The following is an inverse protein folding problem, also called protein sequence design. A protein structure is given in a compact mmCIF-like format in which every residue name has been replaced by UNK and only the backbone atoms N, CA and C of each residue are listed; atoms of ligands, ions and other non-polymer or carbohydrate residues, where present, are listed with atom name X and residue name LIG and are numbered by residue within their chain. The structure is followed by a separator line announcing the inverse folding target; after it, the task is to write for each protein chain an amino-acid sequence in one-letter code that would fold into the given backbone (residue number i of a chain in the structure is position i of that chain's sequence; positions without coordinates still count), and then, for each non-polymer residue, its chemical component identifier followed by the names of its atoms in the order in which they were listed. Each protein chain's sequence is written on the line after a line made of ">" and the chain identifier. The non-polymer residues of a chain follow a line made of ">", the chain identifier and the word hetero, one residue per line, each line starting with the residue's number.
data_IF_078255662257
#
_entry.id   IF_078255662257
#
_cell.length_a   1.000
_cell.length_b   1.000
_cell.length_c   1.000
_cell.angle_alpha   90.00
_cell.angle_beta   90.00
_cell.angle_gamma   90.00
#
_symmetry.space_group_name_H-M   'P 1'
#
loop_
_entity.id
_entity.type
_entity.pdbx_description
1 polymer ?
#
# COMPACT_ATOMS: atom_id res chain seq x y z
N UNK A 1 -40.21 -10.12 -61.40
CA UNK A 1 -41.33 -11.56 -61.49
C UNK A 1 -41.77 -11.76 -60.35
N UNK A 2 -42.70 -12.71 -59.86
CA UNK A 2 -42.96 -12.71 -58.56
C UNK A 2 -42.24 -13.88 -57.92
N UNK A 3 -42.57 -14.10 -56.28
CA UNK A 3 -43.52 -13.96 -55.61
C UNK A 3 -43.72 -14.93 -54.92
N UNK A 4 -44.00 -14.34 -52.87
CA UNK A 4 -44.63 -15.36 -52.53
C UNK A 4 -44.16 -16.67 -52.06
N UNK A 5 -44.65 -17.86 -50.89
CA UNK A 5 -45.56 -17.26 -49.51
C UNK A 5 -44.66 -18.07 -48.28
N UNK A 6 -44.58 -17.68 -47.31
CA UNK A 6 -45.67 -17.73 -46.02
C UNK A 6 -46.07 -18.85 -45.72
N UNK A 7 -46.66 -19.15 -44.30
CA UNK A 7 -46.74 -19.00 -43.37
C UNK A 7 -47.01 -20.11 -42.40
N UNK A 8 -46.93 -20.17 -41.03
CA UNK A 8 -46.39 -19.63 -39.60
C UNK A 8 -46.83 -20.60 -38.34
N UNK A 9 -46.46 -20.56 -37.25
CA UNK A 9 -46.93 -20.52 -36.03
C UNK A 9 -46.08 -21.38 -34.78
N UNK A 10 -46.33 -20.41 -33.93
CA UNK A 10 -46.67 -21.43 -31.82
C UNK A 10 -45.82 -21.86 -31.24
N UNK A 11 -45.51 -21.56 -30.17
CA UNK A 11 -45.00 -22.27 -28.64
C UNK A 11 -46.41 -22.47 -27.70
N UNK A 12 -46.30 -22.07 -26.78
CA UNK A 12 -45.25 -21.97 -25.93
C UNK A 12 -45.23 -23.03 -24.60
N UNK A 13 -44.62 -22.63 -23.56
CA UNK A 13 -44.79 -22.65 -21.56
C UNK A 13 -44.25 -23.83 -20.84
N UNK A 14 -43.41 -22.94 -20.03
CA UNK A 14 -43.56 -23.36 -18.08
C UNK A 14 -42.93 -24.65 -18.25
N UNK A 15 -41.98 -24.76 -16.93
CA UNK A 15 -42.16 -25.07 -15.63
C UNK A 15 -41.62 -25.92 -14.97
N UNK A 16 -41.12 -25.42 -13.57
CA UNK A 16 -40.79 -26.63 -12.73
C UNK A 16 -39.55 -27.46 -12.74
N UNK A 17 -38.76 -27.54 -11.94
CA UNK A 17 -38.49 -27.39 -11.09
C UNK A 17 -38.76 -28.32 -9.47
N UNK A 18 -38.14 -29.38 -9.31
CA UNK A 18 -38.02 -30.55 -8.05
C UNK A 18 -37.00 -30.62 -7.17
N UNK A 19 -37.32 -31.13 -6.15
CA UNK A 19 -35.93 -31.01 -4.81
C UNK A 19 -36.24 -32.52 -4.35
N UNK A 20 -35.25 -33.05 -3.94
CA UNK A 20 -35.23 -33.90 -2.75
C UNK A 20 -34.54 -35.53 -2.97
N UNK A 21 -33.91 -35.66 -1.88
CA UNK A 21 -33.26 -36.87 -1.67
C UNK A 21 -34.81 -37.87 -0.98
N UNK A 22 -34.60 -38.75 -0.27
CA UNK A 22 -32.56 -39.39 0.44
C UNK A 22 -33.21 -41.30 0.22
N UNK A 23 -32.02 -42.03 0.54
CA UNK A 23 -31.93 -43.79 0.94
C UNK A 23 -30.36 -43.11 1.89
N UNK A 24 -30.81 -44.19 3.30
CA UNK A 24 -29.74 -44.38 3.97
C UNK A 24 -29.47 -45.88 5.07
N UNK A 25 -28.52 -46.05 4.94
CA UNK A 25 -27.38 -47.67 5.35
C UNK A 25 -26.37 -47.61 5.46
N UNK A 26 -25.17 -48.07 6.05
CA UNK A 26 -25.17 -48.00 7.13
C UNK A 26 -24.17 -49.15 7.83
N UNK A 27 -23.66 -48.74 8.75
CA UNK A 27 -22.45 -49.80 9.25
C UNK A 27 -21.03 -49.65 8.33
N UNK A 28 -19.99 -49.28 8.67
CA UNK A 28 -19.55 -49.37 10.24
C UNK A 28 -17.86 -48.95 10.24
N UNK A 29 -17.83 -48.45 11.76
CA UNK A 29 -16.14 -48.10 12.33
C UNK A 29 -15.55 -49.33 12.48
N UNK A 30 -13.94 -49.56 12.75
CA UNK A 30 -14.02 -49.13 13.61
C UNK A 30 -12.74 -48.01 14.42
N UNK A 31 -12.48 -47.16 15.25
CA UNK A 31 -12.11 -45.89 15.89
C UNK A 31 -10.56 -46.34 16.05
N UNK A 32 -9.43 -45.42 15.98
CA UNK A 32 -8.37 -45.58 16.94
C UNK A 32 -8.21 -44.21 17.70
N UNK A 33 -8.41 -43.89 18.77
CA UNK A 33 -8.70 -42.48 19.22
C UNK A 33 -7.40 -42.64 19.91
N UNK A 34 -5.90 -41.40 19.64
CA UNK A 34 -5.77 -40.54 20.41
C UNK A 34 -5.44 -39.03 21.37
N UNK A 35 -5.83 -38.94 22.20
CA UNK A 35 -5.95 -37.43 22.65
C UNK A 35 -5.09 -36.78 23.38
N UNK A 36 -5.17 -35.70 23.64
CA UNK A 36 -4.37 -34.66 24.91
C UNK A 36 -2.84 -34.18 23.93
N UNK A 37 -1.99 -33.45 24.62
CA UNK A 37 -2.08 -32.57 25.72
C UNK A 37 -2.12 -31.22 25.72
N UNK A 38 -3.22 -30.39 26.26
CA UNK A 38 -2.39 -29.23 26.43
C UNK A 38 -1.13 -29.53 27.80
N UNK A 39 -0.38 -28.97 27.42
CA UNK A 39 1.75 -29.08 28.22
C UNK A 39 1.01 -27.48 29.65
N UNK A 40 0.46 -27.70 30.22
CA UNK A 40 0.90 -26.73 31.61
C UNK A 40 2.29 -27.06 32.28
N UNK A 41 3.15 -26.16 32.25
CA UNK A 41 4.08 -26.27 33.28
C UNK A 41 4.72 -24.94 34.13
N UNK A 42 4.15 -25.38 34.98
CA UNK A 42 4.65 -24.05 36.46
C UNK A 42 6.32 -25.10 37.09
N UNK A 43 6.67 -23.96 36.74
CA UNK A 43 8.88 -24.38 37.08
C UNK A 43 9.20 -23.22 37.87
N UNK A 44 8.91 -23.32 39.32
CA UNK A 44 10.37 -22.30 40.05
C UNK A 44 11.42 -23.21 39.77
N UNK A 45 12.51 -22.53 40.16
CA UNK A 45 13.05 -21.15 40.66
C UNK A 45 14.68 -20.76 40.32
N UNK A 46 14.81 -19.84 40.34
CA UNK A 46 15.89 -18.74 41.03
C UNK A 46 16.10 -17.32 40.71
N UNK A 47 16.88 -16.34 41.63
CA UNK A 47 17.24 -14.99 40.92
C UNK A 47 18.40 -15.20 40.94
N UNK A 48 19.35 -13.76 40.33
CA UNK A 48 19.24 -12.35 40.53
C UNK A 48 19.79 -12.26 38.76
N UNK A 49 20.32 -10.89 38.84
CA UNK A 49 19.18 -9.07 38.35
C UNK A 49 19.24 -8.91 37.50
N UNK A 50 18.32 -8.35 36.69
CA UNK A 50 18.88 -7.19 35.93
C UNK A 50 19.87 -5.99 35.81
N UNK A 51 21.05 -5.58 35.24
CA UNK A 51 21.70 -4.30 35.25
C UNK A 51 20.46 -3.11 34.89
N UNK A 52 20.36 -2.21 35.76
CA UNK A 52 19.74 -0.86 35.59
C UNK A 52 20.55 -0.39 35.10
N UNK A 53 20.48 0.77 34.52
CA UNK A 53 21.31 1.52 33.97
C UNK A 53 20.46 3.27 34.11
N UNK A 54 21.32 3.76 34.48
CA UNK A 54 20.33 5.21 35.38
C UNK A 54 20.26 6.49 34.44
N UNK A 55 19.32 6.80 34.66
CA UNK A 55 18.45 8.24 34.24
C UNK A 55 19.13 8.75 35.71
N UNK A 56 20.35 9.88 34.96
CA UNK A 56 20.58 10.63 36.23
C UNK A 56 21.45 11.99 34.79
N UNK A 57 21.68 13.21 35.38
CA UNK A 57 21.87 14.40 35.19
C UNK A 57 21.57 14.89 33.98
N UNK A 58 20.14 16.34 33.72
CA UNK A 58 20.86 17.19 35.11
C UNK A 58 19.35 17.98 35.36
N UNK A 59 18.83 17.86 36.25
CA UNK A 59 18.10 19.36 36.75
C UNK A 59 19.36 20.39 36.95
N UNK A 60 18.95 21.29 36.79
CA UNK A 60 18.80 22.64 37.83
C UNK A 60 18.83 24.25 37.37
N UNK A 61 17.90 24.56 37.04
CA UNK A 61 17.75 26.18 37.27
C UNK A 61 16.46 27.17 37.93
N UNK A 62 15.81 27.32 38.87
CA UNK A 62 14.44 27.76 38.98
C UNK A 62 14.90 29.20 39.82
N UNK A 63 14.24 29.92 39.50
CA UNK A 63 13.82 31.47 40.33
C UNK A 63 12.94 32.15 40.05
N UNK A 64 11.91 32.44 40.93
CA UNK A 64 10.88 33.85 40.97
C UNK A 64 9.47 33.59 39.75
N UNK A 65 8.23 32.95 40.33
CA UNK A 65 7.51 33.79 39.60
C UNK A 65 7.22 35.03 39.63
N UNK A 66 6.38 35.89 38.70
CA UNK A 66 5.99 37.13 38.39
C UNK A 66 5.25 36.94 37.04
N UNK A 67 3.79 37.86 37.21
CA UNK A 67 3.09 37.56 36.05
C UNK A 67 3.23 38.62 34.50
N UNK A 68 3.23 37.69 33.22
CA UNK A 68 2.99 38.50 31.96
C UNK A 68 1.84 37.53 31.17
N UNK A 69 1.11 37.97 31.17
CA UNK A 69 0.14 37.34 29.81
C UNK A 69 0.42 37.68 28.65
N UNK A 70 1.48 36.93 28.21
CA UNK A 70 1.92 37.42 27.00
C UNK A 70 1.59 35.99 25.70
N UNK A 71 0.82 36.25 25.15
CA UNK A 71 0.54 35.70 23.65
C UNK A 71 1.30 34.27 22.99
N UNK A 72 1.08 32.98 23.20
CA UNK A 72 1.33 32.00 23.19
C UNK A 72 1.76 32.08 21.53
N UNK A 73 3.06 32.24 21.10
CA UNK A 73 3.65 32.02 19.88
C UNK A 73 3.65 30.86 19.26
N UNK A 74 2.81 30.63 17.96
CA UNK A 74 2.94 29.45 17.54
C UNK A 74 4.36 28.73 17.54
N UNK A 75 4.89 27.32 17.45
CA UNK A 75 5.79 26.73 17.38
C UNK A 75 6.54 27.01 16.76
N UNK A 76 7.56 27.94 16.26
CA UNK A 76 8.07 28.27 15.40
C UNK A 76 9.70 27.38 14.77
N UNK A 77 9.46 27.25 13.40
CA UNK A 77 11.04 26.56 13.00
C UNK A 77 11.19 25.29 13.18
N UNK A 78 11.24 24.49 14.38
CA UNK A 78 11.80 23.11 14.85
C UNK A 78 11.48 22.18 14.02
N UNK A 79 12.54 21.90 13.99
CA UNK A 79 12.35 20.19 12.44
C UNK A 79 11.38 19.11 13.05
N UNK A 80 10.40 18.67 12.46
CA UNK A 80 9.57 17.92 12.44
C UNK A 80 9.64 16.48 12.72
N UNK A 81 10.78 15.88 13.82
CA UNK A 81 10.73 15.24 14.33
C UNK A 81 9.82 14.02 14.99
N UNK A 82 9.06 13.08 13.42
CA UNK A 82 8.25 12.72 13.61
C UNK A 82 8.24 11.04 14.14
N UNK A 83 7.73 11.71 15.81
CA UNK A 83 8.00 9.89 16.56
C UNK A 83 7.48 8.97 15.82
N UNK A 84 7.24 8.52 14.71
CA UNK A 84 6.44 7.68 13.87
C UNK A 84 7.60 7.13 12.80
N UNK A 85 8.22 8.07 12.05
CA UNK A 85 9.26 8.27 11.38
C UNK A 85 10.82 7.63 11.76
N UNK A 86 10.90 8.35 13.06
CA UNK A 86 12.08 7.78 13.70
C UNK A 86 11.72 6.82 14.10
N UNK A 87 11.01 5.86 14.46
CA UNK A 87 10.52 4.76 14.67
C UNK A 87 10.66 4.08 13.75
N UNK A 88 10.49 4.34 12.38
CA UNK A 88 10.66 3.57 11.04
C UNK A 88 12.03 4.26 10.03
N UNK A 89 13.08 4.52 10.37
CA UNK A 89 14.18 5.16 9.74
C UNK A 89 14.65 3.70 9.24
N UNK A 90 15.60 2.88 10.27
CA UNK A 90 16.35 1.85 10.16
C UNK A 90 15.27 0.48 9.91
N UNK A 91 13.68 0.90 9.11
CA UNK A 91 13.00 -0.41 9.35
C UNK A 91 13.15 -1.44 8.55
N UNK A 92 14.02 -1.20 7.05
CA UNK A 92 14.33 -2.15 5.90
C UNK A 92 15.99 -2.63 6.51
N UNK A 93 16.65 -2.17 7.57
CA UNK A 93 17.67 -2.39 7.91
C UNK A 93 17.71 -3.69 8.87
N UNK A 94 16.21 -3.01 9.93
CA UNK A 94 16.06 -4.23 10.70
C UNK A 94 15.39 -5.62 10.18
N UNK A 95 14.77 -5.33 9.18
CA UNK A 95 14.19 -6.02 8.34
C UNK A 95 15.48 -7.35 7.71
N UNK A 96 16.19 -7.08 7.09
CA UNK A 96 17.30 -7.61 6.03
C UNK A 96 18.80 -7.95 7.20
N UNK A 97 18.69 -6.94 8.51
CA UNK A 97 19.31 -7.46 9.31
C UNK A 97 18.73 -8.54 10.37
N UNK A 98 17.47 -8.64 10.51
CA UNK A 98 16.90 -9.89 11.36
C UNK A 98 16.74 -10.87 10.49
N UNK A 99 16.43 -10.92 9.01
CA UNK A 99 15.97 -11.64 8.61
C UNK A 99 17.16 -12.96 7.92
N UNK A 100 18.15 -12.59 7.95
CA UNK A 100 19.41 -13.21 7.16
C UNK A 100 20.21 -13.89 8.31
N UNK A 101 19.97 -13.09 9.74
CA UNK A 101 20.90 -13.35 10.55
C UNK A 101 20.08 -14.92 11.39
N UNK A 102 19.07 -15.71 10.66
CA UNK A 102 18.42 -16.84 11.64
C UNK A 102 17.34 -17.44 10.86
N UNK A 103 18.17 -18.84 10.46
CA UNK A 103 18.23 -19.67 9.92
C UNK A 103 16.41 -20.11 9.77
N UNK A 104 15.73 -20.15 10.78
CA UNK A 104 13.93 -20.16 10.52
C UNK A 104 13.58 -18.75 9.67
N UNK A 105 14.19 -17.34 10.24
CA UNK A 105 13.90 -16.64 9.65
C UNK A 105 13.97 -16.49 7.83
N UNK A 106 15.26 -16.86 7.85
CA UNK A 106 15.36 -17.65 5.99
C UNK A 106 14.19 -17.88 5.09
N UNK A 107 13.80 -19.48 6.14
CA UNK A 107 13.08 -20.35 5.86
C UNK A 107 11.19 -19.79 5.25
N UNK A 108 11.43 -18.41 6.56
CA UNK A 108 9.89 -18.46 6.26
C UNK A 108 10.00 -17.04 5.31
N UNK A 109 11.03 -16.47 5.02
CA UNK A 109 11.52 -15.28 4.04
C UNK A 109 11.30 -16.23 2.62
N UNK A 110 12.09 -17.21 2.54
CA UNK A 110 12.11 -18.22 1.02
C UNK A 110 10.41 -18.67 0.65
N UNK A 111 9.76 -18.63 1.82
CA UNK A 111 8.01 -19.15 1.43
C UNK A 111 7.36 -17.74 1.44
N UNK A 112 7.56 -16.40 2.06
CA UNK A 112 6.88 -15.39 1.77
C UNK A 112 7.40 -14.65 0.16
N UNK A 113 8.61 -15.39 -0.51
CA UNK A 113 8.67 -15.18 -1.45
C UNK A 113 8.51 -15.51 -2.74
N UNK A 114 8.27 -17.44 -2.53
CA UNK A 114 7.70 -18.34 -3.04
C UNK A 114 6.13 -17.53 -3.27
N UNK A 115 5.49 -17.67 -1.91
CA UNK A 115 4.01 -16.92 -1.81
C UNK A 115 3.54 -15.08 -2.49
N UNK A 116 4.71 -14.55 -2.87
CA UNK A 116 4.31 -13.56 -3.50
C UNK A 116 5.09 -12.98 -4.63
N UNK A 117 5.87 -14.41 -5.16
CA UNK A 117 6.40 -13.84 -6.19
C UNK A 117 7.65 -12.99 -6.40
N UNK A 118 8.49 -12.69 -5.34
CA UNK A 118 9.53 -11.87 -5.05
C UNK A 118 9.35 -10.66 -4.05
N UNK A 119 10.15 -10.08 -3.96
CA UNK A 119 9.98 -8.37 -3.57
C UNK A 119 9.32 -7.52 -4.57
N UNK A 120 9.08 -5.99 -4.08
CA UNK A 120 8.45 -5.38 -5.13
C UNK A 120 10.31 -4.09 -5.34
N UNK A 121 9.81 -3.72 -6.49
CA UNK A 121 11.18 -3.24 -7.34
C UNK A 121 12.09 -2.21 -6.36
N UNK A 122 11.45 -1.36 -5.36
CA UNK A 122 12.35 -0.74 -4.15
C UNK A 122 12.65 -1.44 -3.55
N UNK A 123 12.44 -2.86 -2.74
CA UNK A 123 13.00 -3.95 -2.12
C UNK A 123 13.69 -4.76 -2.84
N UNK A 124 13.87 -5.03 -3.86
CA UNK A 124 14.19 -5.71 -4.82
C UNK A 124 15.99 -5.00 -4.86
N UNK A 125 15.90 -3.37 -5.22
CA UNK A 125 17.04 -2.92 -5.21
C UNK A 125 17.76 -2.22 -4.44
N UNK A 126 16.26 -2.23 -2.67
CA UNK A 126 17.52 -2.20 -1.40
C UNK A 126 18.02 -3.82 -1.13
N UNK A 127 17.67 -5.07 -1.40
CA UNK A 127 18.39 -6.26 -1.62
C UNK A 127 19.77 -6.48 -2.15
N UNK A 128 20.10 -5.54 -3.31
CA UNK A 128 21.23 -6.14 -4.17
C UNK A 128 22.04 -4.73 -4.24
N UNK A 129 21.66 -3.57 -3.11
CA UNK A 129 22.38 -2.78 -2.68
C UNK A 129 22.88 -2.77 -0.85
N UNK A 130 22.84 -4.55 -1.05
CA UNK A 130 23.36 -4.92 0.60
C UNK A 130 25.07 -5.01 0.72
N UNK A 131 25.89 -5.09 1.59
CA UNK A 131 26.88 -5.79 1.68
C UNK A 131 27.04 -7.03 0.85
N UNK A 132 27.81 -7.82 0.28
CA UNK A 132 28.48 -8.93 -0.27
C UNK A 132 27.81 -9.96 0.60
N UNK A 133 28.26 -10.62 0.97
CA UNK A 133 27.76 -11.52 2.14
C UNK A 133 26.20 -11.72 3.00
N UNK A 134 25.70 -10.33 2.45
CA UNK A 134 23.96 -10.11 2.76
C UNK A 134 23.41 -10.40 1.36
N UNK A 135 23.91 -9.43 0.63
CA UNK A 135 23.57 -9.50 -0.76
C UNK A 135 23.21 -11.08 -1.38
N UNK A 136 24.40 -11.49 -1.14
CA UNK A 136 24.32 -13.31 -1.16
C UNK A 136 23.46 -14.08 -0.87
N UNK A 137 23.48 -13.87 0.87
CA UNK A 137 22.13 -14.25 1.24
C UNK A 137 20.89 -14.54 1.11
N UNK A 138 20.94 -13.17 0.31
CA UNK A 138 18.57 -13.12 -0.41
C UNK A 138 18.83 -13.42 -1.65
N UNK A 139 19.80 -13.54 -2.31
CA UNK A 139 20.08 -14.29 -3.90
C UNK A 139 20.21 -15.57 -3.45
N UNK A 140 20.71 -16.28 -2.60
CA UNK A 140 20.15 -17.73 -2.22
C UNK A 140 18.59 -18.33 -1.48
N UNK A 141 18.22 -17.47 -1.16
CA UNK A 141 16.94 -17.20 -0.41
C UNK A 141 16.00 -17.09 -1.83
N UNK A 142 16.20 -16.14 -2.85
CA UNK A 142 15.57 -15.65 -3.51
C UNK A 142 15.27 -16.93 -4.66
N UNK A 143 16.03 -17.64 -4.93
CA UNK A 143 16.48 -18.92 -6.00
C UNK A 143 16.24 -20.10 -5.01
N UNK A 144 16.16 -20.36 -3.58
CA UNK A 144 15.58 -21.10 -3.34
C UNK A 144 13.71 -20.79 -2.98
N UNK A 145 13.14 -19.84 -3.08
CA UNK A 145 11.99 -19.87 -3.35
C UNK A 145 11.78 -19.52 -4.66
N UNK A 146 12.20 -19.77 -5.97
CA UNK A 146 11.78 -20.16 -6.90
C UNK A 146 12.08 -21.48 -7.43
N UNK A 147 12.72 -22.45 -6.82
CA UNK A 147 12.82 -23.84 -6.38
C UNK A 147 11.28 -23.86 -5.94
N UNK A 148 10.99 -23.50 -4.61
CA UNK A 148 9.57 -23.65 -3.53
C UNK A 148 8.33 -23.72 -4.62
N UNK A 149 8.76 -22.27 -5.44
CA UNK A 149 7.57 -22.21 -6.54
C UNK A 149 7.44 -22.66 -7.56
N UNK A 150 8.24 -23.62 -8.59
CA UNK A 150 8.35 -24.59 -9.12
C UNK A 150 8.06 -26.01 -8.51
N UNK A 151 8.10 -26.33 -7.60
CA UNK A 151 8.14 -27.70 -6.97
C UNK A 151 6.36 -27.30 -6.51
N UNK A 152 5.45 -26.44 -6.54
CA UNK A 152 4.27 -26.10 -6.16
C UNK A 152 3.85 -26.07 -8.02
N UNK A 153 3.91 -25.20 -8.84
CA UNK A 153 3.71 -25.67 -10.26
C UNK A 153 4.07 -26.40 -10.89
N UNK A 154 5.00 -27.44 -10.37
CA UNK A 154 4.69 -29.01 -10.85
C UNK A 154 3.53 -30.16 -10.51
N UNK A 155 3.10 -29.87 -9.45
CA UNK A 155 2.09 -30.74 -8.05
C UNK A 155 0.49 -30.11 -8.54
N UNK A 156 0.45 -29.16 -9.58
CA UNK A 156 -0.60 -28.47 -9.41
C UNK A 156 -2.66 -29.40 -9.58
N UNK A 157 -2.30 -30.48 -10.27
CA UNK A 157 -3.55 -31.64 -9.84
C UNK A 157 -4.62 -31.50 -8.20
N UNK A 158 -3.82 -31.26 -7.75
CA UNK A 158 -4.45 -30.78 -6.05
C UNK A 158 -4.15 -29.33 -5.65
N UNK A 159 -3.81 -28.17 -5.91
CA UNK A 159 -3.16 -27.26 -5.79
C UNK A 159 -3.83 -25.90 -6.40
N UNK A 160 -4.51 -26.03 -7.46
CA UNK A 160 -4.85 -25.08 -8.31
C UNK A 160 -5.11 -23.14 -7.46
N UNK A 161 -6.11 -23.73 -6.59
CA UNK A 161 -6.83 -22.26 -6.07
C UNK A 161 -5.25 -21.98 -5.15
N UNK A 162 -4.38 -22.69 -4.46
CA UNK A 162 -3.23 -21.90 -3.94
C UNK A 162 -2.28 -21.31 -4.89
N UNK A 163 -2.20 -22.08 -6.20
CA UNK A 163 -1.51 -20.88 -7.45
C UNK A 163 -2.09 -19.88 -7.65
N UNK A 164 -3.46 -19.70 -7.83
CA UNK A 164 -4.78 -19.11 -7.95
C UNK A 164 -3.80 -17.51 -7.02
N UNK A 165 -4.14 -18.36 -5.33
CA UNK A 165 -4.20 -17.12 -4.68
C UNK A 165 -2.81 -16.35 -4.34
N UNK A 166 -1.82 -17.30 -5.08
CA UNK A 166 -0.10 -16.79 -5.11
C UNK A 166 0.18 -15.65 -6.02
N UNK A 167 -0.43 -16.06 -7.61
CA UNK A 167 -0.35 -15.11 -8.62
C UNK A 167 -1.26 -13.91 -8.67
N UNK A 168 -2.98 -14.32 -8.02
CA UNK A 168 -4.16 -13.02 -7.54
C UNK A 168 -3.02 -12.06 -6.56
N UNK A 169 -2.15 -12.79 -5.65
CA UNK A 169 -1.02 -11.87 -4.55
C UNK A 169 -0.31 -11.45 -4.72
N UNK A 170 0.32 -11.55 -5.81
CA UNK A 170 1.78 -11.51 -6.21
C UNK A 170 1.78 -9.95 -6.34
N UNK A 171 0.99 -9.45 -7.32
CA UNK A 171 1.19 -7.65 -7.30
C UNK A 171 1.23 -6.98 -6.14
N UNK A 172 0.60 -7.52 -5.05
CA UNK A 172 0.73 -6.80 -3.70
C UNK A 172 1.13 -7.30 -2.63
N UNK A 173 1.62 -8.50 -2.73
CA UNK A 173 2.84 -9.28 -1.69
C UNK A 173 4.16 -8.89 -1.83
N UNK A 174 4.61 -8.26 -1.01
CA UNK A 174 6.19 -7.91 -0.76
C UNK A 174 6.30 -7.89 0.89
N UNK A 175 7.55 -8.84 1.30
CA UNK A 175 7.27 -9.81 2.79
C UNK A 175 8.39 -8.28 3.48
N UNK A 176 8.81 -7.28 2.89
CA UNK A 176 9.40 -6.19 3.59
C UNK A 176 8.70 -5.43 3.53
N UNK A 177 7.80 -4.78 2.55
CA UNK A 177 6.68 -3.57 2.82
C UNK A 177 5.87 -4.64 3.89
N UNK A 178 5.32 -5.61 4.23
CA UNK A 178 4.40 -5.97 4.95
C UNK A 178 5.16 -5.99 6.27
N UNK A 179 6.59 -6.04 6.21
CA UNK A 179 6.84 -5.91 7.86
C UNK A 179 7.12 -4.49 7.95
N UNK A 180 7.20 -3.57 7.04
CA UNK A 180 7.27 -2.21 7.30
C UNK A 180 6.05 -1.54 7.93
N UNK A 181 4.45 -2.03 6.73
CA UNK A 181 3.57 -1.73 7.62
C UNK A 181 2.75 -2.70 9.04
N UNK A 182 3.43 -3.35 9.29
CA UNK A 182 3.26 -4.16 10.56
C UNK A 182 4.06 -3.27 11.70
N UNK A 183 5.38 -2.86 11.54
CA UNK A 183 5.96 -1.32 12.03
C UNK A 183 5.48 -0.64 12.50
N UNK A 184 4.68 0.12 11.24
CA UNK A 184 4.34 1.34 11.29
C UNK A 184 2.92 1.21 11.77
N UNK A 185 1.74 0.45 11.68
CA UNK A 185 0.46 0.45 12.41
C UNK A 185 0.95 -0.24 13.79
N UNK A 186 2.03 -0.71 15.11
CA UNK A 186 2.31 -0.92 16.14
C UNK A 186 2.57 0.42 16.30
N UNK A 187 3.74 1.40 15.95
CA UNK A 187 3.48 2.09 16.38
C UNK A 187 2.44 3.38 16.18
N UNK A 188 2.07 3.47 15.47
CA UNK A 188 0.65 4.62 15.10
C UNK A 188 -0.91 4.02 15.96
N UNK A 189 -0.78 2.53 16.02
CA UNK A 189 -1.48 1.91 17.37
C UNK A 189 -0.43 2.41 19.24
N UNK A 190 0.29 2.84 19.14
CA UNK A 190 0.58 3.52 20.30
C UNK A 190 0.70 5.00 20.51
N UNK A 191 0.48 5.82 19.53
CA UNK A 191 0.69 7.36 19.38
C UNK A 191 -1.42 7.59 19.72
N UNK A 192 -1.86 6.89 18.98
CA UNK A 192 -3.29 6.44 19.16
C UNK A 192 -3.94 6.25 20.89
N UNK A 193 -3.25 5.72 21.76
CA UNK A 193 -3.79 5.11 22.72
C UNK A 193 -3.20 6.49 23.82
N UNK A 194 -1.72 7.19 23.06
CA UNK A 194 -1.44 7.84 24.35
C UNK A 194 -2.48 8.97 24.24
N UNK A 195 -2.40 9.47 22.34
CA UNK A 195 -3.42 10.41 22.29
C UNK A 195 -5.17 10.74 23.01
N UNK A 196 -5.44 9.45 23.06
CA UNK A 196 -7.19 8.80 24.02
C UNK A 196 -6.82 9.12 25.33
N UNK A 197 -5.53 9.19 25.97
CA UNK A 197 -5.72 9.37 27.38
C UNK A 197 -5.27 10.52 28.13
N UNK A 198 -4.33 10.99 26.97
CA UNK A 198 -3.69 12.41 27.56
C UNK A 198 -4.89 13.31 27.98
N UNK A 199 -4.57 14.38 28.66
CA UNK A 199 -5.59 15.26 29.10
C UNK A 199 -4.78 16.29 30.18
N UNK A 200 -4.17 17.49 29.54
CA UNK A 200 -4.96 18.41 28.25
C UNK A 200 -4.14 17.24 26.84
N UNK A 201 -5.31 17.39 25.73
CA UNK A 201 -4.43 17.13 24.90
C UNK A 201 -3.68 17.87 24.02
N UNK A 202 -2.02 16.73 23.95
CA UNK A 202 -1.10 17.50 23.58
C UNK A 202 -0.41 16.92 22.28
N UNK A 203 -0.80 16.65 20.92
CA UNK A 203 -0.86 15.87 20.52
C UNK A 203 1.30 15.34 19.80
N UNK A 204 1.97 14.31 20.67
CA UNK A 204 3.78 13.91 20.03
C UNK A 204 3.48 14.61 18.62
N UNK A 205 4.74 14.98 18.28
CA UNK A 205 5.07 15.62 16.82
C UNK A 205 4.88 14.50 15.87
N UNK A 206 4.17 14.55 15.17
CA UNK A 206 3.95 13.78 13.89
C UNK A 206 3.81 14.66 12.53
N UNK A 207 3.97 14.14 11.19
CA UNK A 207 4.08 14.75 10.33
C UNK A 207 2.70 14.44 9.47
N UNK A 208 2.56 15.16 8.57
CA UNK A 208 1.09 15.28 7.86
C UNK A 208 0.66 13.85 7.58
N UNK A 209 1.13 13.20 7.24
CA UNK A 209 1.32 11.97 6.38
C UNK A 209 0.65 10.57 7.31
N UNK A 210 1.42 10.80 8.39
CA UNK A 210 1.37 10.00 9.57
C UNK A 210 0.35 10.07 10.11
N UNK A 211 -0.36 11.77 10.43
CA UNK A 211 -1.40 12.16 11.05
C UNK A 211 -3.05 11.79 10.04
N UNK A 212 -2.64 11.83 8.61
CA UNK A 212 -3.45 11.51 8.08
C UNK A 212 -4.08 9.94 8.23
N UNK A 213 -2.98 9.02 8.02
CA UNK A 213 -2.88 7.73 8.78
C UNK A 213 -3.28 7.22 10.38
N UNK A 214 -3.36 8.49 11.08
CA UNK A 214 -4.23 7.99 12.14
C UNK A 214 -5.65 8.59 12.17
N UNK A 215 -6.08 9.81 11.63
CA UNK A 215 -7.08 10.19 10.66
C UNK A 215 -8.38 9.03 10.70
N UNK A 216 -7.45 8.05 10.12
CA UNK A 216 -8.32 6.90 9.27
C UNK A 216 -8.60 5.32 10.37
N UNK A 217 -8.35 6.22 12.01
CA UNK A 217 -8.01 5.27 12.73
C UNK A 217 -8.90 5.59 14.21
N UNK A 218 -8.86 6.44 14.23
CA UNK A 218 -9.50 7.06 15.40
C UNK A 218 -11.21 7.59 15.52
N UNK A 219 -11.52 7.37 16.86
CA UNK A 219 -12.74 7.64 17.03
C UNK A 219 -13.41 9.13 17.15
N UNK A 220 -14.53 9.67 17.42
CA UNK A 220 -14.84 10.36 16.93
C UNK A 220 -14.65 11.57 17.82
N UNK A 221 -14.77 11.19 19.04
CA UNK A 221 -14.06 12.34 20.44
C UNK A 221 -13.13 13.01 19.87
N UNK A 222 -11.87 12.65 19.10
CA UNK A 222 -10.57 12.99 18.62
C UNK A 222 -10.53 13.69 17.38
N UNK A 223 -11.37 13.03 16.54
CA UNK A 223 -11.35 12.83 15.02
C UNK A 223 -11.86 14.75 14.72
N UNK A 224 -12.45 15.18 15.63
CA UNK A 224 -12.25 16.83 15.28
C UNK A 224 -11.21 17.67 15.75
N UNK A 225 -10.22 16.78 16.34
CA UNK A 225 -9.14 17.96 16.54
C UNK A 225 -7.96 17.43 15.59
N UNK A 226 -8.14 16.03 15.04
CA UNK A 226 -6.94 15.75 14.22
C UNK A 226 -7.28 16.54 12.56
N UNK A 227 -8.88 16.55 12.43
CA UNK A 227 -9.24 17.01 11.32
C UNK A 227 -8.72 19.01 11.41
N UNK A 228 -8.39 19.41 12.54
CA UNK A 228 -8.08 20.84 12.52
C UNK A 228 -6.05 21.19 12.20
N UNK A 229 -5.85 19.81 12.90
CA UNK A 229 -4.48 19.78 13.02
C UNK A 229 -3.81 19.30 11.70
N UNK A 230 -4.05 18.93 10.57
CA UNK A 230 -4.15 18.52 9.73
C UNK A 230 -4.31 19.50 8.76
N UNK A 231 -5.16 20.15 8.76
CA UNK A 231 -5.20 21.91 8.24
C UNK A 231 -4.15 23.00 8.28
N UNK A 232 -3.56 23.01 9.90
CA UNK A 232 -2.43 23.60 10.44
C UNK A 232 -1.27 23.27 9.43
N UNK A 233 -1.33 21.80 9.25
CA UNK A 233 -0.15 21.88 8.65
C UNK A 233 -0.11 21.51 7.32
N UNK A 234 -1.31 21.92 6.58
CA UNK A 234 -1.10 21.71 5.36
C UNK A 234 -1.14 22.97 5.14
N UNK A 235 -1.40 24.39 5.79
CA UNK A 235 -1.22 25.51 5.52
C UNK A 235 0.23 26.00 5.90
N UNK A 236 0.88 25.20 6.89
CA UNK A 236 2.59 25.41 7.52
C UNK A 236 3.40 24.90 6.34
N UNK A 237 2.84 23.47 5.53
CA UNK A 237 3.78 23.10 4.26
C UNK A 237 3.50 23.79 3.23
N UNK A 238 2.55 25.02 3.04
CA UNK A 238 2.50 25.85 1.80
C UNK A 238 3.56 26.86 1.95
N UNK A 239 3.03 27.25 3.10
CA UNK A 239 3.71 28.33 3.55
C UNK A 239 4.84 28.75 3.09
N UNK A 240 5.78 27.36 3.59
CA UNK A 240 7.04 27.07 3.77
C UNK A 240 7.76 26.82 2.11
N UNK A 241 6.87 26.68 1.24
CA UNK A 241 7.26 26.82 -0.36
C UNK A 241 7.01 28.34 -0.42
N UNK A 242 5.60 28.94 -0.13
CA UNK A 242 5.57 30.35 -0.35
C UNK A 242 6.51 31.27 0.31
N UNK A 243 7.50 30.87 1.04
CA UNK A 243 8.27 31.56 1.67
C UNK A 243 9.32 32.42 0.79
N UNK A 244 8.98 33.73 0.82
CA UNK A 244 10.06 34.89 -0.04
C UNK A 244 11.73 34.68 0.23
N UNK A 245 12.84 34.61 -0.32
CA UNK A 245 14.01 34.91 0.26
C UNK A 245 14.36 33.45 0.62
N UNK A 246 13.80 32.46 0.65
CA UNK A 246 14.47 31.44 1.23
C UNK A 246 15.07 30.58 0.12
N UNK A 247 16.39 29.94 0.58
CA UNK A 247 16.65 29.18 -0.79
C UNK A 247 15.85 27.78 -0.98
N UNK A 248 15.91 27.26 -2.54
CA UNK A 248 15.07 26.60 -2.45
C UNK A 248 15.43 24.76 -2.51
N UNK A 249 16.59 24.44 -1.66
CA UNK A 249 16.50 23.12 -1.50
C UNK A 249 16.11 23.73 0.45
N UNK A 250 16.34 24.46 1.05
CA UNK A 250 15.86 24.59 2.34
C UNK A 250 14.79 24.77 2.42
N UNK A 251 13.91 25.07 1.65
CA UNK A 251 12.09 25.25 1.78
C UNK A 251 11.74 23.77 1.06
N UNK A 252 12.37 23.16 0.69
CA UNK A 252 11.55 21.73 -0.09
C UNK A 252 12.35 20.96 1.39
N UNK A 253 13.44 20.79 1.82
CA UNK A 253 13.74 19.86 3.22
C UNK A 253 12.53 20.34 4.17
N UNK A 254 12.63 22.00 4.42
CA UNK A 254 11.71 22.16 5.53
C UNK A 254 10.27 21.60 5.30
N UNK A 255 9.46 21.63 4.10
CA UNK A 255 8.47 20.99 3.64
C UNK A 255 8.78 19.38 3.72
N UNK A 256 9.73 18.98 3.13
CA UNK A 256 9.90 17.14 3.09
C UNK A 256 9.56 16.97 4.50
N UNK A 257 10.26 16.81 5.57
CA UNK A 257 10.02 17.13 7.14
C UNK A 257 8.44 17.48 7.53
N UNK A 258 7.93 18.42 7.24
CA UNK A 258 6.60 18.77 7.71
C UNK A 258 5.11 17.64 7.27
N UNK A 259 5.93 17.46 5.50
CA UNK A 259 4.91 16.49 5.09
C UNK A 259 5.52 15.20 5.62
N UNK A 260 6.65 13.98 5.57
CA UNK A 260 7.22 12.82 6.01
C UNK A 260 8.82 12.60 5.91
N UNK A 261 9.48 12.98 6.83
CA UNK A 261 10.51 13.35 7.27
C UNK A 261 11.40 11.58 6.43
N UNK A 262 11.01 10.67 6.33
CA UNK A 262 11.07 9.24 6.16
C UNK A 262 11.58 9.11 4.93
N UNK A 263 11.24 9.62 4.13
CA UNK A 263 11.34 10.27 2.58
C UNK A 263 12.66 11.25 2.20
N UNK A 264 12.83 12.21 3.22
CA UNK A 264 13.95 12.57 3.39
C UNK A 264 15.10 11.78 3.97
N UNK A 265 15.26 11.31 4.97
CA UNK A 265 16.01 10.29 5.69
C UNK A 265 16.52 9.07 4.53
N UNK A 266 15.41 8.44 3.56
CA UNK A 266 15.60 7.52 2.96
C UNK A 266 16.06 8.34 1.42
N UNK A 267 16.04 9.38 0.95
CA UNK A 267 15.82 9.96 0.04
C UNK A 267 17.82 10.41 -0.62
N UNK A 268 18.36 10.17 0.65
CA UNK A 268 19.96 10.39 0.34
C UNK A 268 20.59 9.00 -0.66
N UNK A 269 19.72 7.67 -0.25
CA UNK A 269 20.64 6.31 -0.72
C UNK A 269 19.33 5.54 -1.65
N UNK A 270 18.69 5.84 -2.10
CA UNK A 270 17.30 5.20 -2.60
C UNK A 270 17.91 5.91 -4.09
N UNK A 271 18.87 5.19 -4.88
CA UNK A 271 18.91 5.00 -6.06
C UNK A 271 18.46 4.29 -6.95
N UNK A 272 17.40 4.35 -7.71
CA UNK A 272 16.48 3.62 -8.41
C UNK A 272 16.63 2.37 -9.42
N UNK A 273 16.95 1.45 -8.64
CA UNK A 273 17.81 0.53 -9.48
C UNK A 273 17.17 0.61 -10.55
N UNK A 274 18.01 0.04 -11.61
CA UNK A 274 17.50 -0.21 -13.23
C UNK A 274 16.88 -1.91 -12.80
N UNK A 275 16.02 -2.11 -13.39
CA UNK A 275 15.27 -3.92 -13.64
C UNK A 275 15.14 -3.56 -14.92
N UNK A 276 16.01 -4.95 -15.00
CA UNK A 276 16.22 -5.75 -16.58
C UNK A 276 14.54 -5.70 -16.93
N UNK A 277 13.84 -6.03 -16.40
CA UNK A 277 12.43 -6.09 -16.43
C UNK A 277 11.20 -5.23 -17.51
N UNK A 278 11.61 -5.19 -19.02
CA UNK A 278 10.82 -3.98 -19.96
C UNK A 278 9.62 -3.18 -19.69
N UNK A 279 8.73 -4.79 -18.74
CA UNK A 279 7.48 -3.64 -18.01
C UNK A 279 7.70 -2.72 -16.90
N UNK A 280 8.80 -3.08 -16.36
CA UNK A 280 9.56 -2.21 -14.95
C UNK A 280 9.74 -0.40 -15.75
N UNK A 281 10.71 -1.32 -16.95
CA UNK A 281 11.07 0.14 -17.79
C UNK A 281 10.05 1.11 -18.48
N UNK A 282 9.19 0.43 -18.96
CA UNK A 282 8.26 1.49 -19.36
C UNK A 282 7.13 1.72 -18.37
N UNK A 283 6.86 1.83 -17.49
CA UNK A 283 6.27 1.88 -15.73
C UNK A 283 7.14 3.47 -15.77
N UNK A 284 8.57 3.03 -15.58
CA UNK A 284 8.98 3.86 -14.80
C UNK A 284 9.16 5.34 -15.71
N UNK A 285 9.55 5.01 -17.16
CA UNK A 285 9.11 5.85 -18.61
C UNK A 285 7.81 6.27 -18.52
N UNK A 286 7.23 6.10 -18.26
CA UNK A 286 5.70 6.64 -18.24
C UNK A 286 5.22 7.27 -16.89
N UNK A 287 6.04 7.04 -15.75
CA UNK A 287 6.25 7.86 -14.95
C UNK A 287 7.41 9.16 -14.99
N UNK A 288 8.16 9.26 -15.65
CA UNK A 288 8.46 10.44 -16.64
C UNK A 288 8.31 11.22 -17.13
N UNK A 289 7.46 10.34 -18.05
CA UNK A 289 6.41 11.07 -18.92
C UNK A 289 5.17 11.61 -18.31
N UNK A 290 4.88 11.16 -17.26
CA UNK A 290 3.40 12.00 -16.24
C UNK A 290 4.15 13.16 -15.64
N UNK A 291 5.36 13.15 -15.41
CA UNK A 291 5.86 14.15 -14.34
C UNK A 291 6.14 15.28 -15.53
N UNK A 292 6.33 15.07 -16.77
CA UNK A 292 6.90 16.29 -17.73
C UNK A 292 5.46 16.75 -18.18
N UNK A 293 4.43 15.83 -18.19
CA UNK A 293 2.92 16.49 -18.45
C UNK A 293 2.80 17.02 -17.64
N UNK A 294 3.19 16.91 -15.84
CA UNK A 294 2.14 17.77 -14.98
C UNK A 294 3.10 18.88 -14.83
N UNK A 295 4.42 19.18 -15.43
CA UNK A 295 5.04 20.17 -15.38
C UNK A 295 4.60 21.26 -16.37
N UNK A 296 3.81 20.79 -17.27
CA UNK A 296 3.49 21.21 -18.63
C UNK A 296 2.04 22.10 -18.20
N UNK A 297 1.06 21.02 -17.75
CA UNK A 297 -0.25 21.75 -17.21
C UNK A 297 -0.52 22.39 -16.72
N UNK A 298 0.94 22.30 -15.32
CA UNK A 298 0.75 23.92 -14.69
C UNK A 298 1.23 25.27 -15.14
N UNK A 299 2.05 24.79 -16.19
CA UNK A 299 2.85 26.29 -17.51
C UNK A 299 1.57 26.57 -18.07
N UNK A 300 0.74 25.55 -18.71
CA UNK A 300 -0.47 25.90 -19.38
C UNK A 300 -1.84 26.37 -18.18
N UNK A 301 -1.72 26.32 -16.94
CA UNK A 301 -2.74 26.88 -15.80
C UNK A 301 -3.98 25.59 -16.32
N UNK A 302 -3.94 24.86 -16.56
CA UNK A 302 -4.76 23.57 -16.69
C UNK A 302 -5.31 22.98 -15.33
N UNK A 303 -6.65 22.64 -15.27
CA UNK A 303 -7.21 21.97 -14.10
C UNK A 303 -6.66 21.02 -13.52
N UNK A 304 -5.86 20.82 -12.02
CA UNK A 304 -5.23 20.27 -11.54
C UNK A 304 -5.21 19.07 -11.42
N UNK A 305 -7.10 18.43 -11.39
CA UNK A 305 -7.30 17.31 -11.62
C UNK A 305 -6.59 16.15 -12.79
N UNK A 306 -6.15 16.93 -14.00
CA UNK A 306 -6.04 16.27 -15.12
C UNK A 306 -4.53 15.43 -14.66
N UNK A 307 -3.89 16.36 -14.20
CA UNK A 307 -2.36 15.69 -14.19
C UNK A 307 -1.70 15.79 -12.56
N UNK A 308 -2.04 16.45 -11.68
CA UNK A 308 -1.85 16.73 -10.43
C UNK A 308 -1.52 15.60 -9.20
N UNK A 309 -0.85 15.34 -8.68
CA UNK A 309 -1.32 13.97 -8.04
C UNK A 309 -1.94 13.95 -6.47
N UNK A 310 -2.90 12.51 -6.83
CA UNK A 310 -3.79 12.95 -5.09
C UNK A 310 -2.61 12.03 -4.51
N UNK A 311 -1.89 11.31 -4.91
CA UNK A 311 -1.02 10.24 -3.69
C UNK A 311 0.51 10.98 -3.27
N UNK A 312 0.49 10.44 -2.04
CA UNK A 312 1.98 10.79 -1.24
C UNK A 312 3.65 10.33 -2.18
N UNK A 313 3.62 9.43 -3.04
CA UNK A 313 4.34 8.73 -4.08
C UNK A 313 4.68 9.97 -5.17
N UNK A 314 3.67 10.40 -5.96
CA UNK A 314 3.68 11.08 -6.52
C UNK A 314 4.14 12.32 -6.31
N UNK A 315 3.03 13.06 -5.51
CA UNK A 315 3.54 14.53 -4.79
C UNK A 315 4.91 14.15 -4.54
N UNK A 316 5.85 13.79 -3.89
CA UNK A 316 6.94 13.60 -3.68
C UNK A 316 8.46 13.50 -4.30
N UNK A 317 7.88 13.20 -6.43
CA UNK A 317 8.37 13.64 -7.26
C UNK A 317 8.55 14.96 -7.79
N UNK A 318 6.63 15.37 -7.61
CA UNK A 318 7.07 16.92 -8.14
C UNK A 318 7.34 17.79 -6.91
N UNK A 319 7.53 17.30 -6.29
CA UNK A 319 7.95 18.65 -5.15
C UNK A 319 9.91 18.20 -5.09
N UNK A 320 9.80 17.12 -5.67
CA UNK A 320 11.47 16.98 -5.70
C UNK A 320 12.33 18.09 -7.50
N UNK A 321 10.95 17.90 -7.70
CA UNK A 321 11.48 19.22 -9.14
C UNK A 321 12.07 20.93 -8.87
N UNK A 322 12.99 21.21 -9.42
CA UNK A 322 13.17 22.69 -9.05
C UNK A 322 12.48 23.63 -9.76
N UNK A 323 10.96 23.52 -9.68
CA UNK A 323 9.96 24.29 -10.49
C UNK A 323 9.08 24.42 -9.59
N UNK A 324 8.97 25.58 -8.44
CA UNK A 324 8.13 26.36 -7.37
C UNK A 324 6.84 26.03 -7.90
N UNK A 325 6.32 26.69 -9.21
CA UNK A 325 4.83 26.51 -9.59
C UNK A 325 4.12 25.01 -9.74
N UNK A 326 4.77 24.06 -10.01
CA UNK A 326 4.03 22.68 -9.85
C UNK A 326 4.46 22.62 -8.16
N UNK A 327 5.46 22.52 -7.18
CA UNK A 327 5.44 22.13 -5.91
C UNK A 327 4.68 23.09 -5.73
N UNK A 328 3.92 24.32 -5.81
CA UNK A 328 2.97 24.78 -5.10
C UNK A 328 1.72 24.19 -5.55
N UNK A 329 1.15 23.57 -6.90
CA UNK A 329 0.57 23.17 -7.43
C UNK A 329 -0.29 21.78 -6.82
N UNK A 330 1.30 20.91 -6.99
CA UNK A 330 1.12 19.60 -6.41
C UNK A 330 0.27 19.63 -5.14
N UNK A 331 0.93 20.40 -3.63
CA UNK A 331 1.03 20.86 -2.91
C UNK A 331 -0.44 20.82 -2.51
N UNK A 332 -1.01 21.96 -3.02
CA UNK A 332 -2.31 21.91 -3.23
C UNK A 332 -3.39 21.18 -3.33
N UNK A 333 -3.53 20.48 -4.38
CA UNK A 333 -4.08 19.66 -5.30
C UNK A 333 -3.78 18.43 -3.94
N UNK A 334 -2.79 17.61 -3.42
CA UNK A 334 -2.88 16.69 -2.97
C UNK A 334 -3.50 16.99 -1.52
N UNK A 335 -3.39 18.44 -0.63
CA UNK A 335 -4.02 18.88 0.04
C UNK A 335 -5.69 18.55 0.31
N UNK A 336 -6.32 19.05 -1.38
CA UNK A 336 -7.62 19.35 -1.57
C UNK A 336 -8.44 17.92 -1.26
N UNK A 337 -7.64 17.22 -2.08
CA UNK A 337 -8.11 15.55 -1.82
C UNK A 337 -7.36 14.61 -0.37
N UNK A 338 -6.53 15.16 0.33
CA UNK A 338 -5.91 14.27 1.15
C UNK A 338 -6.91 14.85 2.72
N UNK A 339 -7.14 16.19 2.69
CA UNK A 339 -8.20 16.62 3.74
C UNK A 339 -9.53 16.36 3.72
N UNK A 340 -10.42 16.11 4.72
CA UNK A 340 -11.66 15.79 4.76
C UNK A 340 -12.53 17.23 4.49
N UNK A 341 -13.14 17.23 3.30
CA UNK A 341 -13.18 18.88 3.03
C UNK A 341 -14.82 18.73 3.99
N UNK A 342 -14.88 20.29 3.81
CA UNK A 342 -16.46 20.37 3.98
C UNK A 342 -17.22 19.30 3.24
N UNK A 343 -18.50 19.11 3.80
CA UNK A 343 -19.54 18.64 3.07
C UNK A 343 -19.38 20.30 1.87
N UNK A 344 -19.47 19.58 0.57
CA UNK A 344 -19.92 20.60 -0.21
C UNK A 344 -21.54 21.40 -0.36
N UNK A 345 -22.17 21.71 0.11
CA UNK A 345 -23.41 21.81 0.13
C UNK A 345 -23.84 22.43 -0.89
N UNK A 346 -24.18 21.32 -1.88
CA UNK A 346 -24.81 21.90 -3.15
C UNK A 346 -25.23 23.13 -2.96
N UNK A 347 -25.49 24.16 -4.37
CA UNK A 347 -26.29 25.16 -3.86
C UNK A 347 -27.44 25.49 -4.19
N UNK A 348 -28.25 24.49 -4.94
CA UNK A 348 -29.46 24.30 -4.87
C UNK A 348 -30.23 23.54 -3.52
N UNK A 349 -29.17 23.36 -2.11
CA UNK A 349 -30.15 22.47 -1.46
C UNK A 349 -30.65 23.56 -0.77
N UNK A 350 -31.79 23.77 0.13
CA UNK A 350 -32.93 24.50 0.65
C UNK A 350 -32.05 24.79 1.96
N UNK A 351 -31.91 25.89 2.46
CA UNK A 351 -31.44 26.46 3.72
C UNK A 351 -32.01 25.15 5.15
N UNK A 352 -30.70 24.44 5.52
CA UNK A 352 -31.22 23.60 6.76
C UNK A 352 -31.77 24.13 8.38
N UNK A 353 -33.12 24.39 8.34
CA UNK A 353 -33.70 24.26 9.39
C UNK A 353 -33.22 23.92 10.72
N UNK A 354 -32.90 25.12 11.58
CA UNK A 354 -32.25 24.35 12.73
C UNK A 354 -33.17 23.08 13.46
N UNK A 355 -32.38 21.98 13.27
CA UNK A 355 -33.22 21.08 14.16
C UNK A 355 -33.81 21.23 15.63
N UNK A 356 -34.53 21.27 15.59
CA UNK A 356 -35.20 21.24 16.71
C UNK A 356 -35.37 20.32 17.95
N UNK A 357 -34.63 19.97 19.40
CA UNK A 357 -34.18 19.22 20.12
C UNK A 357 -35.24 18.16 20.41
N UNK A 358 -35.11 16.56 19.99
CA UNK A 358 -35.66 15.99 19.94
C UNK A 358 -35.86 15.43 21.25
N UNK A 359 -36.99 14.93 21.78
CA UNK A 359 -37.04 14.16 23.46
C UNK A 359 -35.91 12.58 23.26
N UNK A 360 -36.81 12.41 24.16
CA UNK A 360 -36.06 10.53 24.60
C UNK A 360 -36.62 9.91 23.58
N UNK A 361 -35.56 8.87 22.89
CA UNK A 361 -35.87 7.70 22.56
C UNK A 361 -36.23 6.61 23.40
N UNK A 362 -37.40 6.02 22.48
CA UNK A 362 -37.62 4.83 22.71
C UNK A 362 -37.42 3.71 21.62
N UNK A 363 -37.06 2.56 22.17
CA UNK A 363 -36.15 1.59 21.67
C UNK A 363 -37.74 0.79 20.66
N UNK A 364 -37.48 0.36 19.37
CA UNK A 364 -38.73 -0.29 18.82
C UNK A 364 -39.57 0.77 17.87
N UNK A 365 -39.62 1.25 16.70
CA UNK A 365 -40.54 1.68 15.96
C UNK A 365 -39.78 1.04 14.48
N UNK A 366 -40.36 0.18 14.26
CA UNK A 366 -40.14 -0.02 12.38
C UNK A 366 -40.32 1.09 11.24
N UNK A 367 -40.61 1.72 11.44
CA UNK A 367 -40.53 3.31 10.16
C UNK A 367 -39.25 4.18 10.60
N UNK A 368 -38.12 3.57 11.17
CA UNK A 368 -37.16 4.30 11.58
C UNK A 368 -35.56 3.30 10.10
N UNK A 369 -36.16 2.23 9.78
CA UNK A 369 -34.92 1.66 8.58
C UNK A 369 -34.86 2.18 7.17
N UNK A 370 -36.10 2.34 6.38
CA UNK A 370 -36.67 2.51 5.45
C UNK A 370 -36.21 4.21 5.53
N UNK A 371 -35.60 5.40 5.87
CA UNK A 371 -35.37 6.38 6.66
C UNK A 371 -33.57 6.17 6.68
N UNK A 372 -33.09 5.18 7.62
CA UNK A 372 -31.83 4.99 7.52
C UNK A 372 -30.74 4.75 6.76
N UNK A 373 -31.51 3.64 5.95
CA UNK A 373 -31.15 2.81 4.99
C UNK A 373 -30.37 4.64 3.93
N UNK A 374 -31.44 5.31 3.23
CA UNK A 374 -31.22 6.54 2.93
C UNK A 374 -30.19 7.40 3.25
N UNK A 375 -29.92 7.75 4.53
CA UNK A 375 -29.05 8.60 5.44
C UNK A 375 -27.82 7.55 5.40
N UNK A 376 -27.87 6.36 5.56
CA UNK A 376 -26.42 5.53 5.79
C UNK A 376 -26.23 5.93 4.28
N UNK A 377 -26.45 5.48 2.93
CA UNK A 377 -26.49 5.82 1.50
C UNK A 377 -25.66 7.07 1.53
N UNK A 378 -25.78 8.14 1.90
CA UNK A 378 -25.64 9.57 2.06
C UNK A 378 -24.07 9.54 2.81
N UNK A 379 -23.68 8.79 3.96
CA UNK A 379 -21.87 8.24 4.25
C UNK A 379 -20.96 7.76 2.98
N UNK A 380 -21.96 7.21 2.12
CA UNK A 380 -20.96 6.32 0.85
C UNK A 380 -19.68 7.04 0.68
N UNK A 381 -18.41 6.67 1.18
CA UNK A 381 -17.14 7.35 1.25
C UNK A 381 -16.55 7.19 -0.36
N UNK A 382 -16.97 8.27 -1.14
CA UNK A 382 -16.59 8.62 -2.06
C UNK A 382 -15.64 8.14 -2.63
N UNK A 383 -15.58 7.04 -3.95
CA UNK A 383 -13.97 6.97 -4.58
C UNK A 383 -13.35 8.51 -4.40
N UNK A 384 -12.05 7.93 -3.57
CA UNK A 384 -11.13 9.00 -3.57
C UNK A 384 -10.44 9.03 -4.90
N UNK A 385 -10.32 10.30 -5.63
CA UNK A 385 -9.62 10.25 -6.60
C UNK A 385 -8.48 9.72 -7.18
N UNK A 386 -8.39 9.24 -8.08
CA UNK A 386 -7.60 8.37 -8.56
C UNK A 386 -5.95 9.23 -8.80
N UNK A 387 -5.03 8.78 -8.55
CA UNK A 387 -4.01 9.56 -8.82
C UNK A 387 -3.26 9.80 -10.17
N UNK A 388 -3.15 10.61 -11.55
CA UNK A 388 -2.76 10.45 -12.71
C UNK A 388 -1.37 10.10 -12.83
N UNK A 389 -0.62 10.17 -11.79
CA UNK A 389 0.64 9.43 -12.21
C UNK A 389 0.45 7.86 -11.64
N UNK A 390 -0.21 7.45 -10.67
CA UNK A 390 -0.44 5.55 -10.65
C UNK A 390 -1.26 5.42 -11.84
N UNK A 391 -2.16 5.98 -12.18
CA UNK A 391 -3.01 5.84 -13.79
C UNK A 391 -1.89 5.70 -14.87
N UNK A 392 -1.64 6.80 -14.93
CA UNK A 392 -0.65 6.72 -15.90
C UNK A 392 0.53 5.28 -16.33
N UNK A 393 1.37 5.19 -14.82
CA UNK A 393 1.89 4.12 -14.50
C UNK A 393 0.85 2.76 -15.07
N UNK A 394 0.00 2.72 -14.48
CA UNK A 394 -0.67 1.63 -14.65
C UNK A 394 -1.42 1.01 -16.37
N UNK A 395 -1.57 2.12 -16.99
CA UNK A 395 -1.84 1.75 -18.37
C UNK A 395 -0.72 1.83 -18.94
N UNK A 396 0.48 2.19 -18.56
CA UNK A 396 1.54 1.81 -19.35
C UNK A 396 2.18 -0.13 -18.77
N UNK A 397 1.96 -0.42 -17.67
CA UNK A 397 1.55 -1.64 -17.16
C UNK A 397 1.04 -2.50 -18.07
N UNK A 398 -0.41 -2.51 -18.40
CA UNK A 398 -1.35 -3.03 -18.58
C UNK A 398 -0.52 -3.04 -20.03
N UNK A 399 -0.55 -1.89 -20.74
CA UNK A 399 -0.27 -1.69 -22.25
C UNK A 399 1.01 -2.87 -22.67
N UNK A 400 2.14 -3.13 -22.11
CA UNK A 400 3.29 -3.94 -21.61
C UNK A 400 3.22 -5.53 -21.59
N UNK A 401 2.08 -5.81 -20.42
CA UNK A 401 1.38 -7.23 -20.46
C UNK A 401 1.03 -7.09 -21.56
N UNK A 402 0.25 -6.32 -22.30
CA UNK A 402 -0.45 -7.08 -23.44
C UNK A 402 -0.12 -7.05 -24.45
N UNK A 403 1.51 -6.44 -24.51
CA UNK A 403 2.38 -6.88 -26.06
C UNK A 403 3.24 -7.88 -25.28
N UNK A 404 3.67 -8.91 -23.90
CA UNK A 404 3.77 -9.54 -23.50
C UNK A 404 3.25 -10.95 -23.91
N UNK A 405 1.92 -10.69 -23.47
CA UNK A 405 0.90 -11.67 -23.68
C UNK A 405 0.97 -12.10 -25.47
N UNK A 406 0.74 -10.93 -26.40
CA UNK A 406 0.93 -10.83 -27.93
C UNK A 406 1.98 -11.70 -28.23
N UNK A 407 3.16 -11.59 -27.83
CA UNK A 407 4.40 -11.87 -27.86
C UNK A 407 4.69 -13.62 -27.59
N UNK A 408 3.89 -13.81 -26.52
CA UNK A 408 4.43 -15.54 -25.88
C UNK A 408 2.84 -16.24 -26.85
N UNK A 409 1.53 -15.30 -27.30
CA UNK A 409 0.75 -16.16 -28.31
C UNK A 409 1.27 -16.38 -29.83
N UNK A 410 2.09 -15.65 -30.31
CA UNK A 410 2.79 -15.35 -31.72
C UNK A 410 3.88 -16.51 -31.77
N UNK A 411 4.66 -16.29 -30.63
CA UNK A 411 5.76 -17.34 -30.87
C UNK A 411 5.76 -18.58 -31.73
N UNK A 412 6.93 -18.76 -32.77
CA UNK A 412 6.35 -20.10 -33.19
C UNK A 412 6.86 -21.30 -32.77
N UNK A 413 8.24 -21.20 -32.37
CA UNK A 413 8.64 -22.40 -31.57
C UNK A 413 9.43 -21.81 -30.13
N UNK A 414 10.21 -22.81 -29.14
CA UNK A 414 10.31 -22.61 -28.19
C UNK A 414 11.67 -21.26 -27.51
N UNK A 415 12.43 -21.13 -28.54
CA UNK A 415 13.64 -19.79 -28.89
C UNK A 415 12.71 -18.72 -28.69
N UNK A 416 12.03 -18.30 -29.46
CA UNK A 416 11.26 -17.35 -29.91
C UNK A 416 10.27 -17.08 -28.62
N UNK A 417 9.31 -18.07 -28.18
CA UNK A 417 8.96 -17.75 -26.23
C UNK A 417 9.87 -17.75 -25.82
N UNK A 418 10.90 -18.33 -25.48
CA UNK A 418 11.90 -17.95 -24.37
C UNK A 418 12.62 -16.35 -24.86
N UNK A 419 12.62 -15.38 -25.75
CA UNK A 419 13.06 -14.17 -25.84
C UNK A 419 11.51 -13.57 -25.56
N UNK A 420 10.61 -13.85 -25.97
CA UNK A 420 9.70 -13.26 -26.08
C UNK A 420 8.95 -13.05 -23.97
N UNK A 421 9.65 -13.73 -23.36
CA UNK A 421 9.91 -13.63 -21.88
C UNK A 421 11.06 -13.52 -21.02
N UNK A 422 11.80 -12.71 -21.98
CA UNK A 422 13.43 -12.22 -21.13
C UNK A 422 13.39 -11.33 -20.52
N UNK A 423 13.93 -10.75 -19.20
CA UNK A 423 14.02 -10.22 -18.10
C UNK A 423 12.47 -10.23 -17.65
N UNK A 424 11.63 -10.58 -18.03
CA UNK A 424 10.45 -10.34 -17.34
C UNK A 424 9.89 -10.81 -15.94
N UNK A 425 9.88 -10.17 -14.59
CA UNK A 425 10.24 -10.44 -13.50
C UNK A 425 9.12 -10.94 -12.75
N UNK A 426 8.80 -12.13 -11.80
CA UNK A 426 7.81 -12.90 -11.61
C UNK A 426 6.60 -11.99 -11.30
N UNK A 427 6.67 -11.40 -10.86
CA UNK A 427 5.37 -10.21 -10.71
C UNK A 427 4.97 -10.08 -11.86
N UNK A 428 5.21 -9.31 -12.83
CA UNK A 428 4.95 -8.98 -14.06
C UNK A 428 4.22 -10.27 -15.05
N UNK A 429 5.08 -11.68 -14.52
CA UNK A 429 4.80 -12.71 -15.08
C UNK A 429 3.51 -13.29 -14.42
N UNK A 430 3.23 -13.06 -12.80
CA UNK A 430 1.75 -13.24 -12.67
C UNK A 430 0.70 -12.40 -13.41
N UNK A 431 1.04 -11.22 -13.64
CA UNK A 431 -0.18 -10.40 -13.96
C UNK A 431 -0.19 -10.69 -15.71
N UNK A 432 0.80 -10.75 -16.50
CA UNK A 432 0.46 -11.84 -17.95
C UNK A 432 -0.56 -13.18 -17.66
N UNK A 433 0.09 -14.08 -16.73
CA UNK A 433 -1.03 -15.26 -16.17
C UNK A 433 -2.07 -14.73 -16.10
N UNK A 434 -2.97 -13.42 -15.05
CA UNK A 434 -4.02 -13.11 -14.99
C UNK A 434 -4.43 -12.89 -16.26
N UNK A 435 -4.04 -11.98 -17.05
CA UNK A 435 -4.52 -11.70 -18.14
C UNK A 435 -4.63 -12.11 -19.30
N UNK A 436 -4.13 -13.69 -19.57
CA UNK A 436 -3.78 -14.47 -20.37
C UNK A 436 -5.42 -15.00 -20.68
N UNK A 437 -6.25 -14.81 -21.86
CA UNK A 437 -7.28 -14.89 -22.50
C UNK A 437 -7.83 -15.91 -23.22
N UNK A 438 -6.66 -16.68 -23.24
CA UNK A 438 -6.99 -17.89 -23.95
C UNK A 438 -5.94 -19.27 -22.68
N UNK A 439 -6.18 -20.53 -23.03
CA UNK A 439 -5.34 -21.62 -22.54
C UNK A 439 -4.35 -22.00 -22.97
N UNK A 440 -4.31 -21.77 -24.48
CA UNK A 440 -3.29 -22.41 -24.93
C UNK A 440 -1.75 -21.25 -24.91
N UNK A 441 -2.12 -19.84 -24.58
CA UNK A 441 -1.15 -19.00 -24.52
C UNK A 441 -0.79 -18.84 -22.30
N UNK A 442 -2.16 -19.61 -22.12
CA UNK A 442 -1.67 -19.78 -20.86
C UNK A 442 -0.90 -20.74 -19.99
N UNK A 443 -1.06 -21.96 -21.13
CA UNK A 443 -0.21 -23.21 -20.70
C UNK A 443 1.16 -22.70 -21.35
N UNK A 444 1.78 -22.01 -22.08
CA UNK A 444 2.80 -21.74 -22.73
C UNK A 444 3.87 -20.58 -21.77
N UNK A 445 2.98 -19.26 -20.54
CA UNK A 445 3.62 -18.96 -20.15
C UNK A 445 3.62 -20.19 -18.73
N UNK A 446 3.24 -20.76 -18.90
CA UNK A 446 3.71 -21.58 -17.54
C UNK A 446 4.67 -22.78 -17.90
N UNK A 447 4.50 -22.92 -19.04
CA UNK A 447 5.64 -23.87 -19.51
C UNK A 447 7.68 -23.20 -19.44
N UNK A 448 6.73 -21.67 -20.30
CA UNK A 448 8.37 -20.72 -19.65
C UNK A 448 8.41 -20.06 -18.51
N UNK A 449 7.30 -20.47 -17.94
CA UNK A 449 7.54 -20.12 -15.97
C UNK A 449 8.34 -20.98 -15.18
N UNK A 450 7.74 -22.37 -15.85
CA UNK A 450 8.64 -23.01 -15.09
C UNK A 450 9.72 -23.74 -15.81
N UNK A 451 10.11 -23.15 -17.18
CA UNK A 451 11.47 -23.22 -17.47
C UNK A 451 12.29 -22.05 -16.86
N UNK A 452 12.12 -20.60 -16.59
CA UNK A 452 13.37 -19.68 -15.99
C UNK A 452 12.55 -20.40 -14.73
N UNK A 453 12.31 -20.74 -13.74
CA UNK A 453 12.53 -21.23 -12.80
C UNK A 453 13.51 -22.58 -12.07
N UNK A 454 13.35 -23.00 -13.21
CA UNK A 454 14.65 -24.68 -13.31
C UNK A 454 15.48 -24.25 -13.77
N UNK A 455 16.04 -23.60 -15.04
CA UNK A 455 17.28 -22.77 -15.55
C UNK A 455 17.87 -21.67 -14.63
N UNK A 456 17.11 -21.03 -13.59
CA UNK A 456 18.30 -20.40 -13.08
C UNK A 456 19.02 -20.70 -11.50
N UNK A 457 20.06 -20.18 -12.19
CA UNK A 457 20.88 -20.46 -10.60
C UNK A 457 21.07 -18.50 -10.10
N UNK A 458 20.07 -17.98 -10.49
CA UNK A 458 19.55 -16.68 -9.94
C UNK A 458 18.26 -16.48 -9.98
N UNK A 459 17.21 -16.49 -9.64
CA UNK A 459 16.16 -16.45 -9.82
C UNK A 459 15.98 -14.99 -9.86
N UNK A 460 15.62 -14.35 -11.56
CA UNK A 460 15.52 -13.10 -11.91
C UNK A 460 14.18 -11.89 -11.18
N UNK A 461 14.37 -11.82 -9.70
CA UNK A 461 14.00 -10.54 -9.23
C UNK A 461 13.86 -9.19 -10.40
N UNK A 462 13.61 -8.06 -9.98
CA UNK A 462 14.36 -6.86 -10.59
C UNK A 462 15.53 -6.32 -9.97
N UNK A 463 16.37 -7.38 -10.44
CA UNK A 463 18.12 -7.30 -10.23
C UNK A 463 18.31 -6.28 -11.22
N UNK A 464 19.61 -5.44 -10.79
CA UNK A 464 20.31 -4.98 -11.67
C UNK A 464 21.44 -5.82 -12.35
N UNK A 465 20.87 -5.03 -13.74
CA UNK A 465 21.85 -5.89 -14.89
C UNK A 465 23.41 -5.19 -14.70
#
# INVERSE_FOLDING_TARGET
>A
MNRLTADDAYGPRRGAGIVLSPAFVGSRDPATDVAMMHAKHDAARSHSPSPARSLDRSLLSARGPADSAERSTPPGNDECHCVVCEQLCDADTQYFGRVLRNGRARIALTQALALGMGFCRAHAARATALNEPAAAAVRDVIRDAGRLLCDLLDRTALQDELIQDIVFGARGRCPACAYFHRVEGRVLARVQRELEQQKPFLPPPVCFVHLQSLQQRIEPPLLGRIKRLLRTRSHGVLGVIDRPGALPDARITQACLQLYPLELANGVNVQVGHCACPICEDIALAQRRWLGAAIDNVRLRQPGWIALPTCRRHLLQCIRQPDRDLQHAALARYFEVALPGKPVADPSAPPTHKRRRRRHARWFDLRHDARHERDAQGDGMQPRESCPGCDAEEIAARKSIACLIRGVSRAGHDDALTLAVEGVCLKHFAEAFIYASDPHTEQRLRRALGSILRHAPDARECVLG
#
